data_IF_376427934888
#
_entry.id   IF_376427934888
#
_cell.length_a   1.000
_cell.length_b   1.000
_cell.length_c   1.000
_cell.angle_alpha   90.00
_cell.angle_beta   90.00
_cell.angle_gamma   90.00
#
_symmetry.space_group_name_H-M   'P 1'
#
loop_
_entity.id
_entity.type
_entity.pdbx_description
1 polymer ?
#
# COMPACT_ATOMS: atom_id res chain seq x y z
N UNK A 1 28.82 12.79 9.35
CA UNK A 1 28.08 13.71 10.39
C UNK A 1 28.34 15.14 9.76
N UNK A 2 27.14 15.58 9.32
CA UNK A 2 26.89 16.67 8.72
C UNK A 2 28.06 17.67 8.96
N UNK A 3 29.04 18.33 7.79
CA UNK A 3 30.14 19.18 8.25
C UNK A 3 30.08 20.65 8.06
N UNK A 4 28.14 20.99 7.50
CA UNK A 4 27.97 21.91 7.49
C UNK A 4 26.57 22.25 7.65
N UNK A 5 26.28 23.92 8.28
CA UNK A 5 24.92 24.43 9.08
C UNK A 5 23.76 23.64 8.15
N UNK A 6 23.57 23.77 6.77
CA UNK A 6 23.05 23.44 6.05
C UNK A 6 22.87 21.73 5.83
N UNK A 7 23.91 21.14 5.72
CA UNK A 7 23.48 19.67 5.82
C UNK A 7 23.13 19.29 7.05
N UNK A 8 23.50 19.55 8.41
CA UNK A 8 22.31 19.61 9.68
C UNK A 8 21.19 19.70 9.35
N UNK A 9 20.22 20.52 9.15
CA UNK A 9 19.29 20.84 8.51
C UNK A 9 18.66 19.94 7.56
N UNK A 10 18.95 19.85 6.91
CA UNK A 10 19.07 18.58 5.60
C UNK A 10 18.48 17.26 7.15
N UNK A 11 19.55 16.89 7.56
CA UNK A 11 19.54 16.04 8.23
C UNK A 11 18.11 15.21 9.26
N UNK A 12 17.68 17.23 10.06
CA UNK A 12 17.06 16.90 10.79
C UNK A 12 15.75 16.60 10.07
N UNK A 13 15.71 16.99 8.61
CA UNK A 13 14.03 17.40 7.88
C UNK A 13 14.15 15.84 7.51
N UNK A 14 14.94 14.85 6.52
CA UNK A 14 15.22 13.48 6.34
C UNK A 14 14.52 13.02 7.29
N UNK A 15 14.93 13.07 8.72
CA UNK A 15 14.42 12.33 9.58
C UNK A 15 12.90 12.26 9.95
N UNK A 16 12.43 13.44 9.74
CA UNK A 16 11.19 13.96 10.33
C UNK A 16 10.31 13.12 8.67
N UNK A 17 11.01 12.86 7.49
CA UNK A 17 10.24 12.36 6.57
C UNK A 17 10.55 10.68 6.42
N UNK A 18 11.70 10.40 6.98
CA UNK A 18 11.78 8.91 7.22
C UNK A 18 9.90 8.48 8.35
N UNK A 19 10.21 9.25 8.82
CA UNK A 19 9.13 8.75 10.09
C UNK A 19 8.01 8.26 9.87
N UNK A 20 7.54 9.69 8.86
CA UNK A 20 6.25 9.88 8.36
C UNK A 20 6.06 9.14 6.94
N UNK A 21 7.10 8.58 6.06
CA UNK A 21 7.36 7.36 4.83
C UNK A 21 6.89 6.32 5.99
N UNK A 22 8.10 5.99 6.91
CA UNK A 22 7.68 4.24 7.17
C UNK A 22 6.13 3.88 7.79
N UNK A 23 5.30 5.21 8.64
CA UNK A 23 3.88 5.11 9.02
C UNK A 23 3.16 4.43 7.90
N UNK A 24 3.11 5.39 7.01
CA UNK A 24 2.58 5.32 5.62
C UNK A 24 2.82 3.33 5.01
N UNK A 25 4.03 3.09 4.84
CA UNK A 25 4.67 2.08 4.15
C UNK A 25 4.37 0.70 4.79
N UNK A 26 4.40 1.11 6.01
CA UNK A 26 3.39 -0.08 6.97
C UNK A 26 2.23 -0.39 6.90
N UNK A 27 1.02 1.49 6.90
CA UNK A 27 -0.10 1.01 6.72
C UNK A 27 -0.37 -0.01 5.51
N UNK A 28 0.19 0.52 4.40
CA UNK A 28 -0.05 0.37 3.28
C UNK A 28 0.57 -1.71 2.81
N UNK A 29 1.11 -2.10 3.69
CA UNK A 29 1.88 -3.45 3.67
C UNK A 29 1.03 -4.13 4.57
N UNK A 30 0.23 -3.37 5.82
CA UNK A 30 -0.12 -4.30 6.65
C UNK A 30 -1.95 -4.33 5.51
N UNK A 31 -2.60 -3.48 4.94
CA UNK A 31 -3.66 -3.59 4.30
C UNK A 31 -3.77 -4.43 3.38
N UNK A 32 -2.71 -4.24 2.41
CA UNK A 32 -2.30 -5.48 1.19
C UNK A 32 -1.99 -6.70 1.38
N UNK A 33 -1.56 -6.73 3.06
CA UNK A 33 -1.23 -8.03 3.70
C UNK A 33 -3.57 -8.98 3.74
N UNK A 34 -3.82 -7.89 4.78
CA UNK A 34 -5.12 -8.23 5.18
C UNK A 34 -6.19 -8.35 4.15
N UNK A 35 -6.17 -7.95 2.79
CA UNK A 35 -6.69 -8.31 1.45
C UNK A 35 -6.43 -9.54 0.96
N UNK A 36 -4.87 -9.62 0.99
CA UNK A 36 -4.63 -11.11 0.15
C UNK A 36 -4.96 -12.12 1.05
N UNK A 37 -4.75 -12.11 2.78
CA UNK A 37 -5.08 -13.08 3.69
C UNK A 37 -6.80 -13.42 3.67
N UNK A 38 -7.51 -12.35 3.29
CA UNK A 38 -9.32 -12.39 3.08
C UNK A 38 -9.37 -13.37 2.07
N UNK A 39 -8.61 -13.11 0.63
CA UNK A 39 -9.04 -13.56 -0.58
C UNK A 39 -8.41 -15.00 -0.59
N UNK A 40 -7.46 -15.53 -0.09
CA UNK A 40 -7.31 -17.04 0.66
C UNK A 40 -8.33 -17.57 1.15
N UNK A 41 -8.65 -17.09 2.28
CA UNK A 41 -9.72 -17.90 2.96
C UNK A 41 -11.03 -17.35 2.65
N UNK A 42 -11.07 -17.41 1.35
CA UNK A 42 -12.23 -17.44 0.59
C UNK A 42 -13.49 -17.01 0.98
N UNK A 43 -13.33 -15.62 1.96
CA UNK A 43 -14.35 -14.81 2.73
C UNK A 43 -14.60 -14.01 1.69
N UNK A 44 -15.62 -13.75 0.60
CA UNK A 44 -15.37 -13.03 -0.45
C UNK A 44 -16.06 -11.60 -0.17
N UNK A 45 -17.20 -11.44 0.48
CA UNK A 45 -17.75 -9.84 0.93
C UNK A 45 -16.35 -9.11 1.92
N UNK A 46 -15.59 -10.24 2.56
CA UNK A 46 -14.62 -9.27 3.36
C UNK A 46 -13.66 -8.60 2.83
N UNK A 47 -13.20 -9.84 1.42
CA UNK A 47 -12.24 -9.86 0.45
C UNK A 47 -12.63 -8.19 -0.12
N UNK A 48 -13.57 -7.94 -0.38
CA UNK A 48 -14.02 -6.48 -0.68
C UNK A 48 -14.02 -5.53 -0.47
N UNK A 49 -14.54 -5.82 1.03
CA UNK A 49 -14.31 -4.84 1.89
C UNK A 49 -12.89 -4.19 2.05
N UNK A 50 -12.02 -5.23 2.48
CA UNK A 50 -10.66 -4.84 2.52
C UNK A 50 -9.98 -4.59 1.40
N UNK A 51 -10.06 -4.84 0.56
CA UNK A 51 -9.78 -4.43 -1.13
C UNK A 51 -9.84 -2.86 -1.45
N UNK A 52 -11.24 -2.53 -1.03
CA UNK A 52 -11.71 -1.26 -1.48
C UNK A 52 -10.98 -0.31 -0.02
N UNK A 53 -10.29 -0.73 1.02
CA UNK A 53 -9.69 -0.01 2.07
C UNK A 53 -8.01 -0.24 1.59
N UNK A 54 -7.76 -1.20 1.25
CA UNK A 54 -6.39 -1.33 0.41
C UNK A 54 -6.34 -0.01 -0.36
N UNK A 55 -6.97 -0.25 -1.54
CA UNK A 55 -7.01 0.65 -2.59
C UNK A 55 -6.91 1.77 -2.24
N UNK A 56 -7.71 2.92 -0.76
CA UNK A 56 -7.94 4.19 -0.40
C UNK A 56 -6.54 4.29 0.42
N UNK A 57 -6.04 3.33 0.71
CA UNK A 57 -4.60 3.21 1.42
C UNK A 57 -3.65 3.77 0.69
N UNK A 58 -3.52 2.99 -0.78
CA UNK A 58 -2.59 3.02 -1.31
C UNK A 58 -2.38 4.34 -2.41
N UNK A 59 -3.58 4.62 -2.83
CA UNK A 59 -4.09 5.96 -2.98
C UNK A 59 -3.49 7.65 -2.69
N UNK A 60 -4.11 7.05 -1.46
CA UNK A 60 -3.60 8.36 0.12
C UNK A 60 -1.98 8.57 0.27
N UNK A 61 -1.17 7.18 0.31
CA UNK A 61 -0.14 6.84 -0.18
C UNK A 61 0.98 7.41 -1.28
N UNK A 62 0.16 7.38 -2.64
CA UNK A 62 0.68 8.20 -3.65
C UNK A 62 0.70 9.63 -3.56
N UNK A 63 -0.47 9.92 -3.44
CA UNK A 63 -0.82 11.49 -3.26
C UNK A 63 0.17 12.03 -2.14
N UNK A 64 0.11 11.66 -0.88
CA UNK A 64 1.28 12.34 0.22
C UNK A 64 2.81 12.06 -0.48
N UNK A 65 3.05 11.33 -1.61
CA UNK A 65 4.33 11.45 -2.60
C UNK A 65 5.27 10.33 -1.61
N UNK A 66 4.65 9.16 -0.68
CA UNK A 66 5.19 7.84 0.13
C UNK A 66 5.47 7.11 -0.91
N UNK A 67 4.82 6.72 -1.97
CA UNK A 67 4.64 5.54 -3.01
C UNK A 67 4.53 6.56 -4.32
N UNK A 68 5.46 5.96 -5.02
CA UNK A 68 5.51 6.56 -6.69
C UNK A 68 3.96 5.61 -7.39
N UNK A 69 3.67 6.67 -8.39
CA UNK A 69 2.51 6.24 -9.08
C UNK A 69 2.02 4.48 -9.78
N UNK A 70 3.64 4.75 -9.87
CA UNK A 70 4.10 2.81 -10.89
C UNK A 70 3.56 1.77 -9.61
N UNK A 71 4.20 2.43 -8.74
CA UNK A 71 4.43 1.23 -7.52
C UNK A 71 3.03 0.81 -7.17
N UNK A 72 1.71 2.28 -6.72
CA UNK A 72 0.78 2.14 -6.32
C UNK A 72 -0.33 1.27 -7.47
N UNK A 73 0.01 1.20 -8.59
CA UNK A 73 -0.96 1.20 -9.87
C UNK A 73 -0.49 -0.42 -9.73
N UNK A 74 1.00 -0.90 -9.91
CA UNK A 74 1.24 -2.27 -9.92
C UNK A 74 0.88 -2.85 -8.33
N UNK A 75 0.77 -2.41 -7.10
CA UNK A 75 -0.26 -3.34 -6.05
C UNK A 75 -1.67 -3.40 -6.72
N UNK A 76 -1.87 -2.39 -6.62
CA UNK A 76 -3.80 -2.21 -7.10
C UNK A 76 -4.06 -3.34 -8.32
N UNK A 77 -3.35 -3.40 -9.37
CA UNK A 77 -3.19 -4.22 -10.21
C UNK A 77 -3.31 -5.92 -9.89
N UNK A 78 -2.32 -5.73 -9.07
CA UNK A 78 -1.88 -7.53 -8.56
C UNK A 78 -2.85 -8.10 -7.52
N UNK A 79 -3.16 -7.16 -6.84
CA UNK A 79 -4.71 -7.39 -5.84
C UNK A 79 -6.10 -8.34 -6.41
N UNK A 80 -6.10 -6.73 -7.37
CA UNK A 80 -7.06 -7.49 -8.43
C UNK A 80 -7.05 -8.57 -9.50
N UNK A 81 -5.84 -8.90 -9.80
CA UNK A 81 -5.86 -10.12 -10.12
C UNK A 81 -5.91 -11.27 -9.77
N UNK A 82 -5.45 -11.17 -8.14
CA UNK A 82 -5.37 -12.40 -7.61
C UNK A 82 -6.77 -12.74 -7.01
N UNK A 83 -7.99 -11.08 -6.71
CA UNK A 83 -9.22 -11.60 -6.51
C UNK A 83 -10.22 -12.10 -7.54
N UNK A 84 -9.48 -11.53 -8.86
CA UNK A 84 -10.46 -12.18 -10.05
C UNK A 84 -10.25 -13.79 -10.30
N UNK A 85 -8.98 -14.07 -9.83
CA UNK A 85 -8.99 -15.45 -10.09
C UNK A 85 -9.26 -16.35 -8.84
N UNK A 86 -9.71 -15.84 -7.86
CA UNK A 86 -9.76 -16.65 -6.65
C UNK A 86 -11.32 -16.93 -6.74
N UNK A 87 -12.23 -15.85 -7.21
CA UNK A 87 -13.91 -16.03 -6.87
C UNK A 87 -14.16 -15.56 -8.35
N UNK A 88 -13.66 -14.65 -9.12
CA UNK A 88 -14.84 -14.31 -11.40
C UNK A 88 -14.37 -15.50 -11.65
N UNK A 89 -13.39 -15.82 -11.50
CA UNK A 89 -13.24 -17.38 -12.72
C UNK A 89 -14.22 -19.02 -12.38
N UNK A 90 -14.70 -18.72 -11.00
CA UNK A 90 -15.35 -20.09 -10.74
C UNK A 90 -16.60 -20.26 -10.53
N UNK A 91 -17.73 -18.23 -11.31
CA UNK A 91 -19.16 -17.95 -11.30
C UNK A 91 -18.71 -18.13 -12.92
N UNK A 92 -17.93 -18.05 -13.61
CA UNK A 92 -18.06 -18.24 -15.10
C UNK A 92 -18.06 -19.34 -16.04
N UNK A 93 -17.46 -20.41 -15.18
CA UNK A 93 -17.29 -21.75 -15.47
C UNK A 93 -18.51 -22.97 -15.10
#
# INVERSE_FOLDING_TARGET
>A
MPHTKSALKRLRQAEKRRLRNKAWRTRVKNAVREAREAILAGEKEKAEQLIREAVRVIDKAVSKGVLHKNEGARRKSRLMALYNKAFLQKEAA
#
